data_IF_198672178019
#
_entry.id   IF_198672178019
#
_cell.length_a   1.000
_cell.length_b   1.000
_cell.length_c   1.000
_cell.angle_alpha   90.00
_cell.angle_beta   90.00
_cell.angle_gamma   90.00
#
_symmetry.space_group_name_H-M   'P 1'
#
loop_
_entity.id
_entity.type
_entity.pdbx_description
1 polymer ?
#
# COMPACT_ATOMS: atom_id res chain seq x y z
N UNK A 1 17.88 0.26 -0.89
CA UNK A 1 16.40 1.15 -0.98
C UNK A 1 15.52 1.02 -0.02
N UNK A 2 14.60 1.84 0.09
CA UNK A 2 13.94 1.68 1.04
C UNK A 2 12.72 1.85 1.21
N UNK A 3 11.63 1.00 1.62
CA UNK A 3 10.46 1.01 1.43
C UNK A 3 9.31 1.03 2.69
N UNK A 4 8.60 1.57 2.71
CA UNK A 4 7.16 1.51 3.17
C UNK A 4 5.97 0.67 2.89
N UNK A 5 5.48 -0.47 3.10
CA UNK A 5 4.39 -1.00 3.16
C UNK A 5 3.78 -0.97 3.83
N UNK A 6 2.49 -0.52 3.37
CA UNK A 6 0.77 -0.07 3.89
C UNK A 6 0.06 -1.27 3.86
N UNK A 7 -0.33 -2.31 4.93
CA UNK A 7 -0.97 -3.39 4.74
C UNK A 7 -2.19 -3.09 5.91
N UNK A 8 -3.76 -2.82 5.95
CA UNK A 8 -4.47 -2.79 7.26
C UNK A 8 -4.97 -3.90 7.75
N UNK A 9 -4.14 -5.58 7.17
CA UNK A 9 -4.07 -6.95 8.16
C UNK A 9 -2.68 -7.33 7.91
N UNK A 10 -1.86 -7.63 8.72
CA UNK A 10 -0.61 -8.42 8.76
C UNK A 10 -0.60 -9.32 10.58
N UNK A 11 0.03 -10.67 10.13
CA UNK A 11 -0.06 -11.48 11.23
C UNK A 11 0.64 -10.45 12.59
N UNK A 12 -0.03 -10.99 13.85
CA UNK A 12 -0.83 -12.11 14.32
C UNK A 12 -2.28 -11.45 14.00
N UNK A 13 -2.55 -10.37 13.07
CA UNK A 13 -3.79 -10.05 12.79
C UNK A 13 -4.46 -10.52 11.59
N UNK A 14 -4.77 -11.58 11.51
CA UNK A 14 -5.19 -12.00 10.16
C UNK A 14 -6.79 -11.94 9.96
N UNK A 15 -7.13 -11.77 8.75
CA UNK A 15 -8.62 -11.46 8.29
C UNK A 15 -8.83 -12.02 7.39
N UNK A 16 -7.67 -11.92 6.23
CA UNK A 16 -7.68 -12.59 5.06
C UNK A 16 -6.40 -13.31 4.38
N UNK A 17 -6.42 -13.70 3.05
CA UNK A 17 -5.25 -14.19 2.81
C UNK A 17 -4.26 -12.90 2.36
N UNK A 18 -4.50 -11.68 2.45
CA UNK A 18 -3.07 -10.41 1.79
C UNK A 18 -2.24 -10.64 3.53
N UNK A 19 -3.44 -11.08 4.73
CA UNK A 19 -1.91 -11.33 5.75
C UNK A 19 -0.74 -11.93 5.69
N UNK A 20 -1.36 -13.24 4.92
CA UNK A 20 -0.21 -13.87 4.87
C UNK A 20 0.57 -13.98 3.98
N UNK A 21 0.43 -13.19 2.23
CA UNK A 21 0.39 -12.37 1.22
C UNK A 21 1.77 -11.11 1.59
N UNK A 22 1.14 -10.29 2.64
CA UNK A 22 2.21 -9.43 3.18
C UNK A 22 3.24 -9.71 3.40
N UNK A 23 2.89 -10.65 5.00
CA UNK A 23 4.07 -11.74 5.22
C UNK A 23 5.28 -11.83 4.70
N UNK A 24 4.90 -12.73 3.41
CA UNK A 24 5.83 -13.20 2.56
C UNK A 24 6.58 -12.05 1.48
N UNK A 25 5.93 -11.18 1.35
CA UNK A 25 6.28 -10.10 0.79
C UNK A 25 7.37 -9.05 1.34
N UNK A 26 7.23 -8.74 3.05
CA UNK A 26 7.79 -8.24 3.76
C UNK A 26 9.04 -8.92 4.01
N UNK A 27 9.07 -10.06 4.02
CA UNK A 27 10.40 -11.41 4.67
C UNK A 27 11.01 -11.21 3.50
N UNK A 28 10.70 -11.30 2.15
CA UNK A 28 11.54 -11.76 1.23
C UNK A 28 11.70 -10.38 0.49
N UNK A 29 11.58 -9.38 0.96
CA UNK A 29 12.09 -8.14 0.45
C UNK A 29 13.16 -7.58 1.30
N UNK A 30 12.99 -8.03 3.16
CA UNK A 30 13.84 -7.91 3.71
C UNK A 30 15.40 -8.91 3.70
N UNK A 31 14.75 -10.02 3.26
CA UNK A 31 16.06 -11.09 2.88
C UNK A 31 17.25 -10.77 1.40
N UNK A 32 16.29 -10.14 0.43
CA UNK A 32 16.87 -9.30 -0.40
C UNK A 32 17.64 -7.74 -0.41
N UNK A 33 17.54 -7.40 1.19
CA UNK A 33 18.95 -6.27 1.01
C UNK A 33 17.73 -4.87 0.97
N UNK A 34 16.34 -5.20 1.00
CA UNK A 34 15.79 -3.78 1.45
C UNK A 34 15.06 -3.58 2.34
N UNK A 35 15.50 -2.31 2.65
CA UNK A 35 15.46 -1.64 4.35
C UNK A 35 13.73 -1.72 3.95
N UNK A 36 12.73 -2.55 5.11
CA UNK A 36 11.63 -2.85 4.83
C UNK A 36 10.89 -2.40 5.97
N UNK A 37 10.73 -1.42 6.30
CA UNK A 37 9.19 -0.95 7.08
C UNK A 37 8.02 -1.15 6.70
N UNK A 38 7.20 -1.82 7.86
CA UNK A 38 5.60 -2.29 7.25
C UNK A 38 4.78 -1.23 8.50
N UNK A 39 3.94 -0.60 7.92
CA UNK A 39 2.98 0.02 8.74
C UNK A 39 1.75 -0.73 8.80
N UNK A 40 1.20 -1.35 9.58
CA UNK A 40 -0.27 -2.37 9.53
C UNK A 40 -0.67 -1.76 11.28
N UNK A 41 -2.10 -2.15 11.07
CA UNK A 41 -3.41 -2.17 11.96
C UNK A 41 -3.23 -3.18 12.65
N UNK A 42 -3.50 -3.16 14.18
CA UNK A 42 -3.62 -4.06 15.22
C UNK A 42 -4.82 -3.43 16.11
N UNK A 43 -5.75 -4.80 16.68
CA UNK A 43 -6.52 -3.92 17.41
C UNK A 43 -6.26 -3.43 18.52
N UNK A 44 -5.24 -3.92 19.40
CA UNK A 44 -4.85 -3.67 21.14
C UNK A 44 -3.19 -3.75 20.71
N UNK A 45 -2.69 -4.01 19.68
CA UNK A 45 -1.15 -4.43 20.15
C UNK A 45 -0.52 -2.63 19.09
N UNK A 46 0.16 -2.27 20.06
CA UNK A 46 1.17 -0.99 19.31
C UNK A 46 2.48 -1.12 19.51
N UNK A 47 3.45 -0.39 18.61
CA UNK A 47 4.64 0.02 18.68
C UNK A 47 5.19 -0.74 17.72
N UNK A 48 6.84 -0.31 18.01
CA UNK A 48 7.45 -0.76 16.63
C UNK A 48 8.39 -2.42 16.94
N UNK A 49 8.66 -3.42 16.23
CA UNK A 49 9.06 -4.85 15.94
C UNK A 49 9.67 -5.08 15.29
N UNK A 50 10.58 -5.74 15.51
CA UNK A 50 11.76 -6.12 14.72
C UNK A 50 11.31 -7.93 14.56
N UNK A 51 10.74 -7.94 12.79
CA UNK A 51 10.49 -9.39 12.76
C UNK A 51 11.14 -9.82 11.53
N UNK A 52 12.14 -10.66 11.99
CA UNK A 52 13.28 -11.37 10.86
C UNK A 52 13.78 -10.20 9.51
N UNK A 53 14.14 -9.01 9.90
CA UNK A 53 14.59 -7.79 9.56
C UNK A 53 13.74 -6.65 8.91
N UNK A 54 12.13 -7.57 9.18
CA UNK A 54 11.08 -6.53 8.86
C UNK A 54 10.76 -5.25 10.29
N UNK A 55 11.33 -4.22 9.95
CA UNK A 55 10.93 -3.26 10.94
C UNK A 55 9.12 -3.34 10.32
N UNK A 56 8.81 -3.73 11.95
CA UNK A 56 6.92 -3.59 11.71
C UNK A 56 6.30 -2.50 12.75
N UNK A 57 5.44 -1.98 12.13
CA UNK A 57 5.31 -0.40 13.50
C UNK A 57 3.48 -1.09 13.24
N UNK A 58 3.16 -1.45 14.11
CA UNK A 58 1.94 -1.33 14.53
C UNK A 58 0.83 0.03 15.16
N UNK A 59 -0.39 0.14 14.56
CA UNK A 59 -0.68 0.98 14.98
C UNK A 59 -2.51 0.78 15.33
N UNK A 60 -3.02 1.60 16.39
CA UNK A 60 -4.48 1.40 16.54
C UNK A 60 -5.20 2.29 16.12
N UNK A 61 -6.27 2.17 15.94
CA UNK A 61 -7.22 3.53 15.49
C UNK A 61 -7.37 4.39 16.38
N UNK A 62 -7.02 5.94 16.53
CA UNK A 62 -7.31 7.07 17.43
C UNK A 62 -8.83 7.00 18.05
N UNK A 63 -9.62 6.64 17.37
CA UNK A 63 -10.67 6.93 17.32
C UNK A 63 -11.99 5.40 17.40
N UNK A 64 -12.07 5.09 18.89
CA UNK A 64 -12.82 3.79 19.42
C UNK A 64 -13.77 2.96 18.85
N UNK A 65 -14.45 4.49 18.53
CA UNK A 65 -15.86 4.14 18.16
C UNK A 65 -16.80 4.72 16.72
N UNK A 66 -16.92 4.10 15.77
CA UNK A 66 -16.96 3.97 14.28
C UNK A 66 -18.79 3.84 13.91
N UNK A 67 -19.22 4.25 12.85
CA UNK A 67 -20.44 4.37 12.30
C UNK A 67 -20.07 3.33 11.40
N UNK A 68 -19.22 3.40 10.98
CA UNK A 68 -19.11 2.36 9.31
C UNK A 68 -17.34 2.04 9.23
N UNK A 69 -17.32 1.06 7.86
CA UNK A 69 -15.60 0.70 7.64
C UNK A 69 -14.92 2.06 7.03
N UNK A 70 -15.45 2.93 7.02
CA UNK A 70 -14.85 4.13 5.89
C UNK A 70 -14.63 5.16 7.10
N UNK A 71 -15.49 5.03 7.70
CA UNK A 71 -15.37 6.13 9.41
C UNK A 71 -13.91 5.62 10.02
N UNK A 72 -14.20 4.41 9.97
CA UNK A 72 -12.83 3.69 10.82
C UNK A 72 -11.34 3.84 9.52
N UNK A 73 -11.64 3.71 8.63
CA UNK A 73 -10.27 4.19 7.50
C UNK A 73 -10.06 5.44 7.65
N UNK A 74 -10.71 6.79 7.32
CA UNK A 74 -10.17 7.53 7.46
C UNK A 74 -9.93 8.30 8.63
N UNK A 75 -10.18 7.99 10.08
CA UNK A 75 -9.59 8.15 11.31
C UNK A 75 -8.38 7.50 11.29
N UNK A 76 -7.91 5.74 11.20
CA UNK A 76 -6.96 4.57 11.02
C UNK A 76 -5.43 6.27 10.44
N UNK A 77 -6.08 6.41 9.11
CA UNK A 77 -5.03 6.93 8.06
C UNK A 77 -4.60 8.32 9.17
N UNK A 78 -5.00 8.93 9.87
CA UNK A 78 -4.13 9.58 10.56
C UNK A 78 -3.30 9.25 11.21
N UNK A 79 -3.37 8.17 12.05
CA UNK A 79 -2.23 7.77 12.67
C UNK A 79 -1.35 6.90 11.77
N UNK A 80 -1.71 5.93 10.66
CA UNK A 80 -0.33 6.04 9.91
C UNK A 80 0.38 6.94 9.34
N UNK A 81 -0.16 8.28 9.41
CA UNK A 81 0.38 9.26 8.54
C UNK A 81 1.54 9.84 9.90
N UNK A 82 0.91 9.80 10.74
CA UNK A 82 1.80 10.04 11.69
C UNK A 82 3.05 9.23 12.04
N UNK A 83 2.96 7.87 11.77
CA UNK A 83 3.96 6.92 12.07
C UNK A 83 4.62 7.12 10.87
N UNK A 84 4.42 7.06 9.67
CA UNK A 84 4.98 7.22 8.00
C UNK A 84 6.09 8.18 8.10
N UNK A 85 5.50 9.39 9.05
CA UNK A 85 6.32 10.80 8.70
C UNK A 85 7.29 10.11 9.72
N UNK A 86 7.57 9.85 10.69
CA UNK A 86 8.07 9.93 11.80
C UNK A 86 9.32 8.65 11.64
N UNK A 87 8.70 7.37 10.23
CA UNK A 87 9.72 7.26 9.65
C UNK A 87 10.63 7.12 8.96
N UNK A 88 9.92 8.75 7.98
CA UNK A 88 10.95 9.35 7.19
C UNK A 88 11.61 9.88 7.58
N UNK A 89 11.27 10.86 8.60
CA UNK A 89 12.47 11.69 9.18
C UNK A 89 13.14 11.01 10.05
N UNK A 90 13.32 10.20 10.86
CA UNK A 90 13.86 8.90 11.12
C UNK A 90 15.01 7.95 10.33
N UNK A 91 14.61 8.20 9.17
CA UNK A 91 15.46 7.35 7.57
C UNK A 91 16.27 8.19 7.05
N UNK A 92 16.62 10.07 7.74
CA UNK A 92 16.78 11.07 6.92
C UNK A 92 16.42 12.17 6.12
N UNK A 93 15.24 11.69 5.91
CA UNK A 93 14.11 12.44 5.17
C UNK A 93 14.03 11.63 3.47
N UNK A 94 14.27 10.47 3.42
CA UNK A 94 14.77 9.58 2.38
C UNK A 94 13.88 7.83 2.40
N UNK A 95 12.69 7.74 1.51
CA UNK A 95 12.21 6.84 1.49
C UNK A 95 12.24 6.84 -0.45
N UNK A 96 12.62 5.41 -1.20
CA UNK A 96 12.30 5.13 -2.11
C UNK A 96 11.34 4.95 -2.82
N UNK A 97 10.17 4.39 -2.07
CA UNK A 97 8.71 3.42 -2.56
C UNK A 97 7.81 3.77 -1.25
N UNK A 98 6.41 3.93 -1.44
CA UNK A 98 5.60 3.51 -0.63
C UNK A 98 4.86 2.71 -1.21
N UNK A 99 4.67 1.38 -0.97
CA UNK A 99 3.54 0.53 -1.40
C UNK A 99 2.39 0.10 -0.63
N UNK A 100 1.18 0.59 -1.04
CA UNK A 100 -0.01 0.24 -0.38
C UNK A 100 -0.67 -0.83 -1.10
N UNK A 101 -0.83 -1.96 0.40
CA UNK A 101 -1.84 -3.18 -0.16
C UNK A 101 -2.81 -2.85 0.04
N UNK A 102 -3.92 -3.12 -0.78
CA UNK A 102 -5.46 -2.66 -0.86
C UNK A 102 -5.48 -1.03 -0.35
N UNK A 103 -6.97 -1.28 -0.50
CA UNK A 103 -6.77 0.47 -0.51
C UNK A 103 -7.37 1.60 0.96
N UNK A 104 -7.45 0.49 2.15
CA UNK A 104 -7.51 1.26 3.11
C UNK A 104 -6.45 2.02 3.65
N UNK A 105 -5.54 2.43 3.29
CA UNK A 105 -4.11 3.43 3.46
C UNK A 105 -3.97 4.22 2.70
N UNK A 106 -5.02 4.10 1.34
CA UNK A 106 -4.67 5.08 0.15
C UNK A 106 -4.42 6.36 0.67
N UNK A 107 -5.82 7.29 1.51
CA UNK A 107 -5.03 8.25 2.04
C UNK A 107 -3.83 9.09 2.58
N UNK A 108 -3.26 7.85 3.81
CA UNK A 108 -2.13 8.24 4.07
C UNK A 108 -1.00 8.67 3.19
N UNK A 109 -0.95 7.16 1.94
CA UNK A 109 -0.36 7.60 1.20
C UNK A 109 -0.13 8.49 -0.05
N UNK A 110 -1.21 8.92 -0.59
CA UNK A 110 -1.47 10.36 -0.89
C UNK A 110 -0.80 11.32 -0.17
N UNK A 111 -1.24 11.62 0.74
CA UNK A 111 -0.81 12.26 2.44
C UNK A 111 1.47 12.84 2.54
N UNK A 112 1.88 11.07 2.63
CA UNK A 112 3.08 11.43 2.13
C UNK A 112 3.65 11.59 0.74
N UNK A 113 2.84 11.38 -0.23
CA UNK A 113 3.71 11.73 -1.83
C UNK A 113 3.13 13.17 -2.03
N UNK A 114 2.13 13.83 -1.78
CA UNK A 114 2.40 15.33 -1.89
C UNK A 114 3.05 16.32 -0.54
N UNK A 115 3.12 15.45 0.85
CA UNK A 115 4.30 16.00 1.86
C UNK A 115 5.77 15.67 1.83
N UNK A 116 6.23 14.78 0.97
CA UNK A 116 7.56 14.35 1.17
C UNK A 116 8.00 13.93 -0.32
N UNK A 117 7.26 14.24 -1.35
CA UNK A 117 7.32 13.50 -3.15
C UNK A 117 8.10 12.06 -2.86
N UNK A 118 7.84 11.14 -2.01
CA UNK A 118 7.77 9.86 -1.82
C UNK A 118 6.88 9.58 -2.96
N UNK A 119 7.83 8.71 -4.03
CA UNK A 119 6.70 7.53 -4.72
C UNK A 119 5.61 6.67 -4.29
N UNK A 120 4.29 6.36 -4.86
CA UNK A 120 3.36 5.61 -4.30
C UNK A 120 3.07 4.85 -5.40
N UNK A 121 2.97 3.12 -4.72
CA UNK A 121 2.85 2.75 -6.14
C UNK A 121 0.82 1.85 -4.97
N UNK A 122 0.18 1.52 -5.72
CA UNK A 122 -1.13 0.78 -5.38
C UNK A 122 -0.80 -0.99 -5.72
N UNK A 123 -1.24 -1.50 -4.73
CA UNK A 123 -0.96 -3.12 -5.26
C UNK A 123 -2.32 -3.42 -4.88
N UNK A 124 -3.26 -3.82 -5.62
CA UNK A 124 -4.53 -3.88 -5.48
C UNK A 124 -5.00 -5.56 -5.42
N UNK A 125 -5.63 -5.71 -4.10
CA UNK A 125 -6.10 -6.93 -3.80
C UNK A 125 -7.51 -6.79 -4.56
N UNK A 126 -8.48 -5.78 -3.98
CA UNK A 126 -9.95 -6.37 -4.47
C UNK A 126 -10.32 -5.17 -5.36
N UNK A 127 -11.42 -5.03 -5.85
CA UNK A 127 -12.07 -3.79 -6.07
C UNK A 127 -13.49 -4.10 -5.25
N UNK A 128 -13.61 -2.71 -5.22
CA UNK A 128 -15.28 -2.40 -4.30
C UNK A 128 -16.36 -2.92 -5.08
N UNK A 129 -15.91 -2.56 -6.68
CA UNK A 129 -16.81 -2.89 -7.75
C UNK A 129 -17.19 -4.69 -7.61
N UNK A 130 -16.41 -5.24 -7.35
CA UNK A 130 -16.37 -6.85 -7.13
C UNK A 130 -16.97 -7.15 -5.82
N UNK A 131 -16.43 -6.35 -5.04
CA UNK A 131 -16.72 -6.87 -3.12
C UNK A 131 -18.92 -6.52 -3.24
N UNK A 132 -18.83 -5.49 -3.67
CA UNK A 132 -20.29 -4.84 -3.81
C UNK A 132 -21.11 -5.45 -4.73
N UNK A 133 -20.71 -6.31 -5.78
CA UNK A 133 -21.43 -6.64 -6.89
C UNK A 133 -22.02 -5.72 -7.93
N UNK A 134 -21.06 -4.72 -7.72
CA UNK A 134 -21.45 -3.12 -8.79
C UNK A 134 -22.29 -2.42 -7.80
N UNK A 135 -23.24 -2.59 -6.51
CA UNK A 135 -23.84 -1.46 -6.22
C UNK A 135 -23.38 0.13 -6.27
N UNK A 136 -24.22 0.86 -6.21
CA UNK A 136 -23.42 2.22 -5.95
C UNK A 136 -24.09 3.20 -5.32
N UNK A 137 -24.50 2.45 -3.91
CA UNK A 137 -24.89 3.32 -3.07
C UNK A 137 -23.85 4.41 -2.83
N UNK A 138 -24.13 5.54 -1.90
CA UNK A 138 -23.46 6.57 -0.94
C UNK A 138 -22.21 5.81 -0.25
N UNK A 139 -22.55 4.66 -0.21
CA UNK A 139 -21.09 3.86 1.19
C UNK A 139 -20.18 3.50 -0.05
N UNK A 140 -20.65 3.05 -0.99
CA UNK A 140 -19.77 2.19 -1.81
C UNK A 140 -18.72 3.24 -2.88
N UNK A 141 -19.58 4.20 -3.21
CA UNK A 141 -19.26 5.25 -3.94
C UNK A 141 -17.95 6.04 -3.22
N UNK A 142 -18.03 5.92 -1.72
CA UNK A 142 -17.05 6.61 -1.49
C UNK A 142 -16.04 5.98 -0.97
N UNK A 143 -15.92 4.19 -0.93
CA UNK A 143 -14.97 3.48 -1.50
C UNK A 143 -13.85 3.36 -2.47
N UNK A 144 -15.08 3.51 -3.52
CA UNK A 144 -14.85 3.54 -5.04
C UNK A 144 -13.51 4.54 -5.39
N UNK A 145 -14.00 5.92 -4.55
CA UNK A 145 -13.70 6.79 -4.89
C UNK A 145 -12.18 6.96 -4.25
N UNK A 146 -11.89 6.27 -3.20
CA UNK A 146 -10.71 6.11 -2.45
C UNK A 146 -9.88 4.98 -3.24
N UNK A 147 -9.92 3.98 -4.30
CA UNK A 147 -9.48 3.28 -5.18
C UNK A 147 -9.65 4.20 -6.18
N UNK A 148 -10.28 5.27 -6.35
CA UNK A 148 -10.02 6.07 -7.90
C UNK A 148 -8.92 6.85 -7.99
N UNK A 149 -8.78 7.90 -6.47
CA UNK A 149 -7.79 8.20 -5.88
C UNK A 149 -6.62 7.38 -5.64
N UNK A 150 -6.39 6.43 -5.15
CA UNK A 150 -5.26 5.49 -5.24
C UNK A 150 -4.69 5.22 -6.52
N UNK A 151 -5.09 5.25 -7.64
CA UNK A 151 -5.31 4.45 -9.03
C UNK A 151 -4.38 6.17 -9.66
N UNK A 152 -5.04 7.00 -9.37
CA UNK A 152 -4.73 8.19 -10.30
C UNK A 152 -3.76 8.67 -9.83
N UNK A 153 -3.53 8.83 -8.03
CA UNK A 153 -2.24 9.57 -7.69
C UNK A 153 -1.10 8.55 -7.55
N UNK A 154 -1.28 6.87 -7.53
CA UNK A 154 0.08 6.21 -7.88
C UNK A 154 1.06 6.23 -9.03
N UNK A 155 1.97 6.31 -9.08
CA UNK A 155 2.98 5.93 -10.36
C UNK A 155 2.66 4.67 -10.87
N UNK A 156 2.33 3.62 -10.20
CA UNK A 156 2.40 2.40 -10.55
C UNK A 156 1.06 1.80 -9.72
N UNK A 157 0.37 0.76 -10.96
CA UNK A 157 -0.84 -0.03 -10.11
C UNK A 157 -0.41 -1.31 -10.65
N UNK A 158 -0.23 -1.81 -9.57
CA UNK A 158 0.09 -3.24 -9.48
C UNK A 158 -0.92 -4.33 -9.07
N UNK A 159 -1.37 -5.22 -10.05
CA UNK A 159 -2.04 -6.53 -9.64
C UNK A 159 -1.78 -7.71 -9.87
N UNK A 160 -2.08 -8.60 -9.38
CA UNK A 160 -1.95 -10.22 -9.11
C UNK A 160 -2.18 -10.78 -10.51
N UNK A 161 -3.31 -10.84 -11.63
CA UNK A 161 -3.57 -11.44 -12.84
C UNK A 161 -3.72 -10.48 -13.87
N UNK A 162 -3.86 -10.83 -14.74
CA UNK A 162 -3.77 -10.13 -16.23
C UNK A 162 -5.48 -9.69 -16.19
N UNK A 163 -6.35 -11.10 -15.58
CA UNK A 163 -8.03 -10.17 -15.32
C UNK A 163 -8.00 -9.18 -14.54
N UNK A 164 -7.33 -8.95 -13.60
CA UNK A 164 -7.18 -7.57 -12.58
C UNK A 164 -7.04 -6.41 -13.19
N UNK A 165 -5.65 -7.17 -14.05
CA UNK A 165 -5.62 -5.35 -14.68
C UNK A 165 -6.85 -5.14 -15.98
N UNK A 166 -7.27 -6.52 -16.37
CA UNK A 166 -8.38 -5.96 -17.42
C UNK A 166 -9.86 -4.96 -16.58
N UNK A 167 -9.71 -5.46 -15.69
CA UNK A 167 -10.87 -4.61 -14.35
C UNK A 167 -10.55 -3.58 -14.17
N UNK A 168 -9.09 -3.16 -13.65
CA UNK A 168 -8.81 -2.21 -13.19
C UNK A 168 -8.80 -0.99 -14.66
N UNK A 169 -7.91 -1.36 -15.82
CA UNK A 169 -8.55 -0.81 -16.91
C UNK A 169 -10.17 -0.04 -17.09
N UNK A 170 -10.33 -1.10 -17.36
CA UNK A 170 -12.12 -1.12 -18.00
C UNK A 170 -13.04 -0.19 -16.57
N UNK A 171 -12.88 -0.72 -15.50
CA UNK A 171 -13.90 0.23 -14.32
C UNK A 171 -13.01 1.87 -13.99
N UNK A 172 -11.48 1.26 -13.57
CA UNK A 172 -11.15 2.94 -13.87
C UNK A 172 -10.42 3.89 -14.64
N UNK A 173 -10.68 3.25 -15.97
CA UNK A 173 -9.71 4.10 -17.03
C UNK A 173 -8.47 4.44 -16.56
N UNK A 174 -7.61 3.86 -15.87
CA UNK A 174 -5.93 3.60 -15.55
C UNK A 174 -5.74 4.04 -16.79
N UNK A 175 -4.23 4.43 -17.59
CA UNK A 175 -3.15 4.65 -18.32
C UNK A 175 -2.74 3.26 -18.14
N UNK A 176 -2.71 2.70 -19.06
CA UNK A 176 -1.97 1.17 -19.17
C UNK A 176 -0.50 1.00 -18.88
N UNK A 177 -0.13 2.08 -19.32
CA UNK A 177 1.53 2.07 -18.82
C UNK A 177 1.31 2.32 -17.51
N UNK A 178 0.60 2.76 -16.69
CA UNK A 178 0.72 2.64 -15.79
C UNK A 178 0.85 1.14 -14.71
N UNK A 179 -0.26 0.28 -15.18
CA UNK A 179 -0.34 -1.12 -14.57
C UNK A 179 0.58 -2.07 -14.92
N UNK A 180 1.40 -2.67 -13.82
CA UNK A 180 1.58 -3.86 -14.02
C UNK A 180 1.28 -5.35 -13.19
N UNK A 181 1.45 -6.11 -13.79
CA UNK A 181 0.50 -7.60 -13.60
C UNK A 181 2.21 -8.25 -13.16
N UNK A 182 2.06 -8.04 -11.39
CA UNK A 182 3.21 -9.34 -10.89
C UNK A 182 2.39 -10.49 -9.85
N UNK A 183 3.03 -11.88 -10.65
CA UNK A 183 1.70 -13.12 -10.25
C UNK A 183 2.42 -13.73 -8.96
N UNK A 184 2.12 -13.80 -8.20
CA UNK A 184 2.69 -14.40 -6.98
C UNK A 184 3.40 -15.95 -6.74
N UNK A 185 2.24 -16.43 -7.63
CA UNK A 185 2.31 -17.96 -8.12
C UNK A 185 3.55 -18.21 -8.61
N UNK A 186 4.24 -16.93 -9.76
CA UNK A 186 5.33 -17.82 -10.20
C UNK A 186 6.64 -17.02 -9.31
N UNK A 187 8.00 -18.03 -9.41
CA UNK A 187 9.24 -17.66 -8.75
C UNK A 187 9.66 -16.48 -9.08
N UNK A 188 9.80 -15.79 -10.30
CA UNK A 188 9.86 -14.68 -10.27
C UNK A 188 9.37 -13.17 -10.02
N UNK A 189 8.31 -13.62 -9.11
CA UNK A 189 7.63 -12.07 -8.65
C UNK A 189 8.14 -11.16 -7.93
N UNK A 190 9.08 -12.07 -7.03
CA UNK A 190 9.48 -11.02 -6.39
C UNK A 190 11.03 -9.47 -7.57
N UNK A 191 10.98 -10.85 -8.39
CA UNK A 191 12.31 -10.09 -9.33
C UNK A 191 11.33 -8.50 -9.91
N UNK A 192 10.14 -9.40 -10.23
CA UNK A 192 9.51 -8.63 -11.15
C UNK A 192 9.17 -7.31 -10.54
N UNK A 193 8.34 -7.41 -9.31
CA UNK A 193 7.91 -6.38 -8.56
C UNK A 193 9.67 -5.24 -8.09
N UNK A 194 10.52 -6.02 -7.72
CA UNK A 194 11.56 -5.24 -7.56
C UNK A 194 12.00 -4.09 -8.92
N UNK A 195 11.96 -4.77 -9.53
CA UNK A 195 12.08 -4.10 -10.98
C UNK A 195 10.61 -3.18 -11.12
N UNK A 196 9.66 -3.15 -10.79
CA UNK A 196 8.95 -2.07 -10.87
C UNK A 196 9.46 -1.21 -9.32
N UNK A 197 9.17 -1.32 -8.24
CA UNK A 197 10.33 0.06 -7.59
C UNK A 197 11.42 -0.08 -8.27
N UNK A 198 12.26 -0.36 -9.03
CA UNK A 198 13.56 0.15 -9.19
C UNK A 198 13.51 1.02 -10.57
N UNK A 199 12.18 1.08 -11.16
CA UNK A 199 11.62 2.24 -12.33
C UNK A 199 11.40 3.40 -11.67
N UNK A 200 11.13 3.33 -10.12
CA UNK A 200 10.55 4.92 -9.59
C UNK A 200 11.79 5.59 -8.69
N UNK A 201 12.55 4.62 -8.34
CA UNK A 201 14.02 4.99 -7.56
C UNK A 201 14.93 5.98 -8.81
N UNK A 202 14.89 5.51 -10.11
CA UNK A 202 15.87 6.14 -11.39
C UNK A 202 15.14 7.63 -11.26
N UNK A 203 14.05 8.25 -11.49
CA UNK A 203 13.83 9.48 -11.58
C UNK A 203 14.02 10.10 -11.12
N UNK A 204 14.82 10.35 -9.92
CA UNK A 204 15.38 11.53 -9.13
C UNK A 204 16.70 11.75 -9.21
N UNK A 205 17.44 11.55 -10.54
CA UNK A 205 18.89 11.71 -11.07
C UNK A 205 18.93 12.21 -12.14
N UNK A 206 17.54 12.63 -12.77
CA UNK A 206 17.86 13.44 -14.15
C UNK A 206 17.01 15.07 -14.03
N UNK A 207 16.87 15.60 -12.99
CA UNK A 207 15.97 17.08 -13.01
C UNK A 207 17.14 17.99 -12.30
N UNK A 208 18.46 17.58 -12.27
CA UNK A 208 19.33 18.82 -11.96
C UNK A 208 20.39 19.16 -12.94
N UNK A 209 20.11 19.57 -14.90
CA UNK A 209 20.32 20.15 -15.25
C UNK A 209 19.69 21.51 -15.86
#
# INVERSE_FOLDING_TARGET
MRVILFSWEYPPRVVGKLASYVKELALQLAKNGVETFLVTYHDYLTGEFEEEGVKAFRVTNPVKTHISVLTWVLTLNQEVERVAANIYYRSGGHIDVVDVQDWHFIPAAVTLKKAFNVPVIYSVESLEDHRSHGANTPFNMAIKSIEWLGMYEAERVVVKSEWMAGEVLRIYQVPETKVRVVKPEKESWLKTLLGVYGELCRKEGSTHG
#
